data_IF_939105806920
#
_entry.id   IF_939105806920
#
_cell.length_a   1.000
_cell.length_b   1.000
_cell.length_c   1.000
_cell.angle_alpha   90.00
_cell.angle_beta   90.00
_cell.angle_gamma   90.00
#
_symmetry.space_group_name_H-M   'P 1'
#
loop_
_entity.id
_entity.type
_entity.pdbx_description
1 polymer ?
#
# COMPACT_ATOMS: atom_id res chain seq x y z
N UNK A 1 23.15 61.05 8.80
CA UNK A 1 21.91 60.72 7.29
C UNK A 1 21.77 59.71 7.00
N UNK A 2 21.44 58.64 7.57
CA UNK A 2 21.11 57.53 6.72
C UNK A 2 19.86 56.98 6.34
N UNK A 3 19.59 56.81 5.32
CA UNK A 3 18.84 56.13 4.38
C UNK A 3 18.87 55.05 3.34
N UNK A 4 19.13 53.70 3.73
CA UNK A 4 18.27 52.78 4.17
C UNK A 4 18.17 52.48 2.55
N UNK A 5 19.02 51.73 2.04
CA UNK A 5 19.35 50.82 0.45
C UNK A 5 17.85 50.75 0.06
N UNK A 6 17.21 50.77 -1.13
CA UNK A 6 16.16 50.15 -2.00
C UNK A 6 17.34 49.86 -3.04
N UNK A 7 17.34 48.66 -3.16
CA UNK A 7 17.34 47.65 -3.68
C UNK A 7 17.40 46.08 -3.83
N UNK A 8 15.95 45.66 -4.19
CA UNK A 8 15.26 44.44 -4.08
C UNK A 8 13.73 44.19 -4.70
N UNK A 9 13.41 44.98 -5.69
CA UNK A 9 12.12 45.17 -6.34
C UNK A 9 12.65 43.12 -7.04
N UNK A 10 12.57 41.99 -6.69
CA UNK A 10 12.37 41.37 -7.62
C UNK A 10 11.10 41.23 -7.93
N UNK A 11 10.69 41.42 -9.08
CA UNK A 11 9.58 41.10 -9.74
C UNK A 11 8.78 39.57 -9.21
N UNK A 12 7.52 40.01 -8.83
CA UNK A 12 6.56 38.85 -8.41
C UNK A 12 5.43 38.52 -8.85
N UNK A 13 6.02 37.92 -10.34
CA UNK A 13 5.44 37.46 -11.39
C UNK A 13 5.71 36.51 -11.23
N UNK A 14 4.90 35.61 -10.46
CA UNK A 14 5.15 33.77 -10.10
C UNK A 14 4.67 33.09 -8.98
N UNK A 15 4.85 33.81 -8.29
CA UNK A 15 4.77 33.30 -6.68
C UNK A 15 3.17 33.25 -6.39
N UNK A 16 2.58 32.11 -6.42
CA UNK A 16 0.55 31.96 -6.23
C UNK A 16 1.23 31.96 -4.67
N UNK A 17 0.46 33.13 -3.81
CA UNK A 17 1.10 33.24 -2.29
C UNK A 17 -0.06 31.90 -1.71
N UNK A 18 0.01 31.38 -0.49
CA UNK A 18 -0.64 30.72 0.30
C UNK A 18 -2.01 31.14 0.29
N UNK A 19 -2.42 32.50 0.40
CA UNK A 19 -3.79 33.04 0.72
C UNK A 19 -4.68 32.63 -0.67
N UNK A 20 -3.99 32.92 -1.87
CA UNK A 20 -4.70 32.93 -3.22
C UNK A 20 -4.90 31.23 -3.54
N UNK A 21 -4.41 30.35 -2.90
CA UNK A 21 -4.80 28.80 -3.31
C UNK A 21 -5.39 28.59 -2.03
N UNK A 22 -5.50 29.15 -0.78
CA UNK A 22 -6.25 29.04 0.16
C UNK A 22 -8.14 29.80 -0.39
N UNK A 23 -7.56 30.60 -1.49
CA UNK A 23 -9.39 30.68 -2.29
C UNK A 23 -9.38 30.36 -3.39
N UNK A 24 -8.83 29.23 -4.05
CA UNK A 24 -9.21 28.49 -5.21
C UNK A 24 -9.60 27.28 -4.04
N UNK A 25 -9.81 26.44 -3.16
CA UNK A 25 -10.30 26.00 -2.55
C UNK A 25 -11.42 26.52 -1.82
N UNK A 26 -11.83 27.62 -1.85
CA UNK A 26 -13.29 27.93 -1.62
C UNK A 26 -14.04 27.78 -3.06
N UNK A 27 -14.02 27.35 -4.00
CA UNK A 27 -14.62 27.10 -5.48
C UNK A 27 -15.57 27.27 -5.66
N UNK A 28 -16.10 28.44 -5.32
CA UNK A 28 -17.15 29.77 -5.95
C UNK A 28 -18.18 29.62 -4.10
N UNK A 29 -17.83 28.74 -2.85
CA UNK A 29 -18.51 28.97 -2.04
C UNK A 29 -18.49 30.05 -1.10
N UNK A 30 -19.19 30.81 -0.39
CA UNK A 30 -19.36 31.43 0.78
C UNK A 30 -18.42 31.62 1.87
N UNK A 31 -17.73 32.23 2.36
CA UNK A 31 -17.03 32.33 3.93
C UNK A 31 -17.60 31.46 4.71
N UNK A 32 -19.14 31.68 4.94
CA UNK A 32 -19.69 31.07 6.04
C UNK A 32 -19.88 29.91 5.49
N UNK A 33 -20.13 29.37 4.53
CA UNK A 33 -20.44 27.88 4.13
C UNK A 33 -19.07 27.45 4.28
N UNK A 34 -18.01 27.78 3.73
CA UNK A 34 -16.13 27.14 4.65
C UNK A 34 -16.36 27.29 5.64
N UNK A 35 -16.56 28.05 6.76
CA UNK A 35 -16.24 28.34 7.94
C UNK A 35 -16.96 26.74 8.66
N UNK A 36 -18.20 26.55 8.18
CA UNK A 36 -19.19 25.57 8.38
C UNK A 36 -18.51 24.26 8.03
N UNK A 37 -18.15 24.15 7.00
CA UNK A 37 -17.74 23.10 6.23
C UNK A 37 -16.20 22.33 6.81
N UNK A 38 -14.73 23.59 7.29
CA UNK A 38 -13.94 22.88 7.52
C UNK A 38 -13.99 23.37 8.77
N UNK A 39 -15.07 23.88 9.81
CA UNK A 39 -15.27 24.12 11.18
C UNK A 39 -14.29 24.82 11.58
N UNK A 40 -14.36 25.92 11.35
CA UNK A 40 -13.08 26.97 11.68
C UNK A 40 -14.44 27.98 12.13
N UNK A 41 -14.26 28.95 13.26
CA UNK A 41 -14.77 30.14 13.55
C UNK A 41 -14.97 31.11 11.90
N UNK A 42 -16.27 32.00 12.08
CA UNK A 42 -16.26 32.59 10.42
C UNK A 42 -15.04 34.08 11.09
N UNK A 43 -14.91 34.16 12.11
CA UNK A 43 -13.86 35.71 12.38
C UNK A 43 -12.28 35.03 12.01
N UNK A 44 -11.79 33.61 12.20
CA UNK A 44 -10.67 33.56 12.20
C UNK A 44 -10.75 32.73 10.80
N UNK A 45 -11.69 32.42 10.47
CA UNK A 45 -11.23 32.12 8.83
C UNK A 45 -10.91 33.25 7.98
N UNK A 46 -12.36 34.35 8.09
CA UNK A 46 -12.01 35.61 7.89
C UNK A 46 -10.88 36.44 7.74
N UNK A 47 -9.86 36.50 9.13
CA UNK A 47 -9.03 36.60 9.67
C UNK A 47 -7.45 36.10 8.27
N UNK A 48 -7.53 34.75 8.11
CA UNK A 48 -6.76 34.71 7.11
C UNK A 48 -6.77 35.22 5.66
N UNK A 49 -7.99 35.77 5.46
CA UNK A 49 -8.31 36.43 4.02
C UNK A 49 -8.12 37.83 3.93
N UNK A 50 -8.22 38.50 5.17
CA UNK A 50 -8.34 39.94 5.28
C UNK A 50 -7.11 40.33 6.01
N UNK A 51 -6.42 39.53 6.65
CA UNK A 51 -5.20 40.12 7.38
C UNK A 51 -3.96 39.01 6.65
N UNK A 52 -2.63 39.80 7.14
CA UNK A 52 -1.69 38.89 6.84
C UNK A 52 -1.17 37.80 7.69
N UNK A 53 -2.35 37.02 8.28
CA UNK A 53 -2.24 36.12 9.41
C UNK A 53 -2.33 34.85 9.11
N UNK A 54 -1.53 33.68 8.86
CA UNK A 54 -1.61 32.27 8.38
C UNK A 54 -1.96 31.60 8.78
N UNK A 55 -2.77 30.49 8.75
CA UNK A 55 -2.92 29.28 9.58
C UNK A 55 -2.10 28.53 10.43
N UNK A 56 -2.28 28.07 11.71
CA UNK A 56 -1.28 27.15 12.45
C UNK A 56 -1.47 25.93 11.04
N UNK A 57 -0.29 24.93 11.51
CA UNK A 57 -0.36 24.13 10.65
C UNK A 57 -1.14 23.00 11.00
N UNK A 58 -1.89 22.70 12.02
CA UNK A 58 -3.20 22.00 12.45
C UNK A 58 -4.20 22.51 11.42
N UNK A 59 -4.35 23.41 11.67
CA UNK A 59 -5.44 24.52 10.81
C UNK A 59 -4.96 24.18 9.00
N UNK A 60 -4.23 24.07 8.73
CA UNK A 60 -3.42 23.84 7.40
C UNK A 60 -3.77 22.67 6.79
N UNK A 61 -3.64 21.62 7.89
CA UNK A 61 -3.80 20.00 7.39
C UNK A 61 -4.89 19.78 7.47
N UNK A 62 -6.11 20.31 8.62
CA UNK A 62 -7.37 19.95 8.33
C UNK A 62 -8.13 20.66 7.41
N UNK A 63 -7.82 21.97 6.36
CA UNK A 63 -8.25 22.02 5.30
C UNK A 63 -7.91 21.51 4.00
N UNK A 64 -6.59 21.50 4.24
CA UNK A 64 -5.76 19.62 3.20
C UNK A 64 -6.73 18.77 3.15
N UNK A 65 -6.73 18.06 4.67
CA UNK A 65 -7.90 16.80 4.43
C UNK A 65 -9.15 16.96 4.01
N UNK A 66 -9.71 18.19 3.91
CA UNK A 66 -11.39 18.58 4.06
C UNK A 66 -11.67 18.31 2.33
N UNK A 67 -10.61 19.19 1.71
CA UNK A 67 -10.40 19.88 -0.01
C UNK A 67 -10.01 18.53 -0.40
N UNK A 68 -9.07 17.65 0.01
CA UNK A 68 -8.78 16.28 -0.63
C UNK A 68 -7.42 16.72 -1.24
N UNK A 69 -6.71 17.80 -0.72
CA UNK A 69 -5.38 18.29 -1.27
C UNK A 69 -4.16 17.66 -0.50
N UNK A 70 -2.55 18.31 -0.84
CA UNK A 70 -1.85 17.99 -0.26
C UNK A 70 -1.58 19.30 0.69
N UNK A 71 -0.98 18.92 2.23
CA UNK A 71 -0.40 19.93 3.03
C UNK A 71 0.77 20.98 1.97
N UNK A 72 1.91 20.13 1.34
CA UNK A 72 2.46 20.79 0.60
C UNK A 72 1.58 21.54 -0.66
N UNK A 73 1.48 21.09 -1.14
CA UNK A 73 0.59 21.69 -2.43
C UNK A 73 -0.05 23.00 -1.73
N UNK A 74 -0.93 22.94 -0.78
CA UNK A 74 -1.60 23.96 -0.30
C UNK A 74 -0.45 25.28 0.71
N UNK A 75 0.77 24.84 0.99
CA UNK A 75 1.84 25.62 1.41
C UNK A 75 2.37 26.21 0.57
N UNK A 76 3.39 25.40 -0.44
CA UNK A 76 4.22 25.82 -1.72
C UNK A 76 3.50 25.69 -3.00
N UNK A 77 2.26 25.88 -3.34
CA UNK A 77 1.71 25.36 -4.68
C UNK A 77 2.48 24.68 -5.27
N UNK A 78 3.50 23.53 -5.05
CA UNK A 78 3.92 22.77 -6.18
C UNK A 78 2.70 21.78 -5.53
N UNK A 79 2.32 20.89 -7.14
CA UNK A 79 1.76 20.05 -7.02
C UNK A 79 2.30 18.58 -6.40
N UNK A 80 1.95 18.06 -5.83
CA UNK A 80 2.34 16.73 -5.15
C UNK A 80 2.81 16.10 -6.27
N UNK A 81 4.00 16.32 -6.52
CA UNK A 81 4.87 15.12 -6.59
C UNK A 81 4.60 13.69 -5.22
N UNK A 82 3.60 12.80 -5.46
CA UNK A 82 3.49 12.41 -3.84
C UNK A 82 4.91 12.10 -3.61
N UNK A 83 5.05 12.21 -1.87
CA UNK A 83 6.37 11.48 -1.55
C UNK A 83 5.88 10.23 -2.03
N UNK A 84 6.98 9.58 -2.81
CA UNK A 84 6.74 8.05 -3.27
C UNK A 84 7.33 7.52 -1.98
N UNK A 85 6.34 6.73 -1.86
CA UNK A 85 6.82 5.76 -0.75
C UNK A 85 7.36 5.05 -1.38
N UNK A 86 8.38 5.50 -1.50
CA UNK A 86 10.11 5.18 -2.11
C UNK A 86 10.20 3.27 -2.23
N UNK A 87 9.46 3.13 -1.95
CA UNK A 87 9.34 1.14 -1.62
C UNK A 87 8.74 0.28 -3.25
N UNK A 88 8.37 1.66 -4.44
CA UNK A 88 7.69 0.71 -5.45
C UNK A 88 7.91 1.29 -6.42
N UNK A 89 9.05 2.05 -6.97
CA UNK A 89 9.61 1.87 -8.24
C UNK A 89 9.45 0.71 -8.70
N UNK A 90 8.68 -0.04 -9.27
CA UNK A 90 9.12 -1.28 -10.21
C UNK A 90 9.45 -0.76 -11.83
N UNK A 91 10.49 -1.44 -12.19
CA UNK A 91 11.16 -0.87 -13.19
C UNK A 91 10.56 -0.90 -14.75
N UNK A 92 9.48 -0.74 -14.55
CA UNK A 92 8.45 -0.94 -15.48
C UNK A 92 7.78 0.16 -16.52
N UNK A 93 8.27 1.48 -15.45
CA UNK A 93 8.02 3.00 -15.79
C UNK A 93 6.39 3.39 -15.86
N UNK A 94 5.59 2.68 -15.84
CA UNK A 94 4.18 2.58 -15.11
C UNK A 94 3.76 3.15 -13.89
N UNK A 95 3.07 4.73 -13.66
CA UNK A 95 2.71 4.92 -11.91
C UNK A 95 1.66 4.11 -11.77
N UNK A 96 1.28 3.95 -10.22
CA UNK A 96 -0.12 2.68 -9.87
C UNK A 96 -1.52 3.92 -10.30
N UNK A 97 -1.04 5.21 -10.29
CA UNK A 97 -2.28 6.06 -11.13
C UNK A 97 -2.73 5.76 -12.72
N UNK A 98 -1.64 5.46 -13.30
CA UNK A 98 -2.21 5.35 -14.59
C UNK A 98 -2.57 4.31 -14.62
N UNK A 99 -2.12 2.89 -14.30
CA UNK A 99 -2.51 1.49 -13.98
C UNK A 99 -3.98 0.98 -13.91
N UNK A 100 -4.26 2.22 -12.44
CA UNK A 100 -5.35 2.60 -12.54
C UNK A 100 -6.28 3.12 -13.13
N UNK A 101 -5.83 3.84 -14.01
CA UNK A 101 -7.12 4.45 -14.79
C UNK A 101 -6.75 3.58 -16.07
N UNK A 102 -5.70 2.47 -16.54
CA UNK A 102 -6.03 1.97 -17.71
C UNK A 102 -7.39 0.42 -17.06
N UNK A 103 -6.74 -0.11 -15.96
CA UNK A 103 -7.83 -0.67 -15.56
C UNK A 103 -9.33 -0.20 -15.29
N UNK A 104 -9.39 0.90 -14.99
CA UNK A 104 -10.84 0.92 -15.16
C UNK A 104 -11.87 1.66 -16.39
N UNK A 105 -10.82 1.73 -17.52
CA UNK A 105 -11.04 2.22 -18.61
C UNK A 105 -11.41 0.74 -19.38
N UNK A 106 -10.96 -0.77 -18.90
CA UNK A 106 -10.74 -1.84 -19.64
C UNK A 106 -12.00 -2.14 -18.73
N UNK A 107 -12.66 -1.73 -17.68
CA UNK A 107 -13.74 -2.34 -16.71
C UNK A 107 -14.51 -1.74 -17.52
N UNK A 108 -14.67 -0.69 -17.37
CA UNK A 108 -15.78 0.80 -18.35
C UNK A 108 -16.47 -0.04 -19.52
N UNK A 109 -15.62 -1.07 -20.25
CA UNK A 109 -15.82 -1.22 -21.82
C UNK A 109 -16.64 -2.42 -21.94
N UNK A 110 -16.93 -3.37 -20.47
CA UNK A 110 -16.91 -4.24 -20.50
C UNK A 110 -18.82 -4.36 -20.30
N UNK A 111 -19.65 -5.32 -20.74
CA UNK A 111 -20.87 -5.67 -19.53
C UNK A 111 -20.92 -6.29 -18.06
N UNK A 112 -22.02 -5.48 -17.74
CA UNK A 112 -22.13 -6.24 -16.18
C UNK A 112 -21.83 -7.97 -15.96
N UNK A 113 -22.59 -8.44 -17.16
CA UNK A 113 -22.79 -10.31 -17.20
C UNK A 113 -20.78 -10.44 -17.61
N UNK A 114 -19.98 -9.96 -18.39
CA UNK A 114 -18.61 -10.02 -18.08
C UNK A 114 -18.07 -9.74 -17.92
N UNK A 115 -18.05 -8.67 -16.74
CA UNK A 115 -17.27 -7.41 -15.63
C UNK A 115 -17.20 -8.80 -14.22
N UNK A 116 -18.37 -9.34 -14.07
CA UNK A 116 -18.40 -10.46 -13.02
C UNK A 116 -17.96 -11.68 -13.40
N UNK A 117 -18.18 -11.86 -14.78
CA UNK A 117 -17.41 -13.21 -15.13
C UNK A 117 -15.92 -12.79 -14.93
N UNK A 118 -15.13 -12.02 -15.36
CA UNK A 118 -13.92 -11.69 -15.42
C UNK A 118 -13.28 -11.39 -13.89
N UNK A 119 -14.08 -10.81 -12.74
CA UNK A 119 -13.98 -10.78 -11.18
C UNK A 119 -13.85 -12.34 -10.59
N UNK A 120 -15.04 -12.91 -10.95
CA UNK A 120 -15.08 -13.89 -10.28
C UNK A 120 -13.77 -15.10 -11.04
N UNK A 121 -13.63 -14.72 -12.09
CA UNK A 121 -12.40 -15.13 -12.98
C UNK A 121 -10.91 -15.38 -11.99
N UNK A 122 -10.78 -13.79 -11.68
CA UNK A 122 -9.58 -13.77 -11.43
C UNK A 122 -9.99 -13.79 -9.92
N UNK A 123 -10.73 -13.98 -9.27
CA UNK A 123 -10.95 -14.46 -7.65
C UNK A 123 -10.31 -15.87 -7.19
N UNK A 124 -10.87 -16.39 -8.66
CA UNK A 124 -10.93 -18.06 -8.33
C UNK A 124 -9.73 -18.27 -8.64
N UNK A 125 -8.73 -17.59 -9.75
CA UNK A 125 -7.48 -17.95 -9.95
C UNK A 125 -6.67 -17.32 -9.15
N UNK A 126 -7.22 -16.35 -8.63
CA UNK A 126 -6.45 -15.90 -6.78
C UNK A 126 -6.11 -16.66 -5.73
N UNK A 127 -7.44 -16.93 -5.71
CA UNK A 127 -7.57 -18.26 -4.46
C UNK A 127 -6.65 -19.59 -4.84
N UNK A 128 -7.21 -20.38 -6.04
CA UNK A 128 -6.09 -21.20 -6.23
C UNK A 128 -4.79 -21.04 -6.15
N UNK A 129 -3.82 -19.99 -6.93
CA UNK A 129 -2.53 -19.82 -6.77
C UNK A 129 -2.39 -19.40 -4.95
N UNK A 130 -3.00 -18.58 -4.60
CA UNK A 130 -2.78 -18.37 -2.54
C UNK A 130 -2.36 -19.50 -2.19
N UNK A 131 -4.14 -21.01 -2.79
CA UNK A 131 -3.67 -21.98 -2.14
C UNK A 131 -2.77 -23.23 -1.94
N UNK A 132 -2.03 -22.78 -4.15
CA UNK A 132 -0.79 -23.81 -4.13
C UNK A 132 0.58 -23.25 -3.68
N UNK A 133 0.80 -21.73 -3.08
CA UNK A 133 1.16 -21.33 -2.07
C UNK A 133 1.24 -21.76 -0.77
N UNK A 134 0.22 -21.56 -0.30
CA UNK A 134 0.09 -22.32 1.00
C UNK A 134 0.88 -23.60 1.00
N UNK A 135 0.41 -24.53 -0.21
CA UNK A 135 0.75 -26.24 0.24
C UNK A 135 2.24 -26.21 -0.39
N UNK A 136 2.77 -25.67 -1.16
CA UNK A 136 4.15 -25.36 -1.80
C UNK A 136 5.24 -25.12 0.12
N UNK A 137 4.44 -24.26 0.77
CA UNK A 137 4.59 -23.98 1.97
C UNK A 137 4.12 -25.32 3.31
N UNK A 138 3.49 -26.53 2.86
CA UNK A 138 3.74 -27.28 3.87
C UNK A 138 4.85 -28.23 4.52
N UNK A 139 4.78 -27.76 4.92
CA UNK A 139 6.54 -28.79 5.83
C UNK A 139 5.95 -29.85 5.43
N UNK A 140 6.91 -30.71 5.16
CA UNK A 140 6.43 -32.01 4.77
C UNK A 140 6.48 -33.10 6.11
N UNK A 141 6.92 -32.20 6.79
CA UNK A 141 6.97 -32.72 8.78
C UNK A 141 5.53 -32.36 9.09
N UNK A 142 4.67 -31.57 8.64
CA UNK A 142 3.21 -31.11 8.71
C UNK A 142 2.17 -32.53 8.20
N UNK A 143 2.88 -32.54 7.09
CA UNK A 143 2.33 -33.89 5.78
C UNK A 143 2.83 -35.25 7.16
N UNK A 144 3.50 -35.23 7.29
CA UNK A 144 4.19 -36.38 7.96
C UNK A 144 3.14 -36.62 9.34
N UNK A 145 2.76 -35.54 10.28
CA UNK A 145 2.49 -35.11 11.42
C UNK A 145 0.75 -35.68 11.17
N UNK A 146 0.46 -35.19 9.74
CA UNK A 146 -1.53 -35.35 9.63
C UNK A 146 -1.34 -36.91 9.06
N UNK A 147 -0.50 -38.11 8.70
CA UNK A 147 -0.73 -39.52 8.33
C UNK A 147 -1.45 -40.50 9.69
N UNK A 148 -2.31 -40.88 9.70
CA UNK A 148 -3.37 -41.53 10.65
C UNK A 148 -2.13 -43.19 10.67
N UNK A 149 -0.94 -42.73 11.04
CA UNK A 149 -0.07 -43.96 11.90
C UNK A 149 0.56 -43.86 13.06
N UNK A 150 1.06 -44.85 13.40
CA UNK A 150 2.04 -44.66 14.86
C UNK A 150 2.79 -43.42 15.11
N UNK A 151 3.28 -42.72 16.10
CA UNK A 151 3.91 -41.92 16.28
C UNK A 151 5.35 -42.25 16.28
N UNK A 152 5.86 -43.79 16.54
CA UNK A 152 7.09 -43.81 16.43
C UNK A 152 7.20 -43.72 15.31
N UNK A 153 6.85 -43.94 14.21
CA UNK A 153 6.82 -44.39 12.82
C UNK A 153 7.29 -42.74 12.23
N UNK A 154 5.86 -42.00 12.21
CA UNK A 154 6.24 -40.33 12.15
C UNK A 154 7.81 -40.19 12.54
N UNK A 155 8.19 -40.10 13.50
CA UNK A 155 9.01 -39.74 13.68
C UNK A 155 10.45 -40.58 13.20
N UNK A 156 10.33 -41.72 12.94
CA UNK A 156 11.45 -42.06 12.06
C UNK A 156 11.28 -42.12 10.83
N UNK A 157 9.92 -41.97 10.44
CA UNK A 157 9.90 -40.81 8.94
C UNK A 157 10.81 -39.24 8.80
N UNK A 158 10.18 -38.46 9.78
CA UNK A 158 10.96 -37.42 10.01
C UNK A 158 12.49 -37.40 9.80
N UNK A 159 13.30 -38.20 10.82
CA UNK A 159 14.39 -38.40 11.06
C UNK A 159 14.91 -38.72 9.77
N UNK A 160 14.23 -39.42 8.90
CA UNK A 160 15.00 -40.53 7.37
C UNK A 160 14.76 -39.62 6.45
N UNK A 161 14.14 -38.21 6.27
CA UNK A 161 13.77 -37.37 5.54
C UNK A 161 15.26 -36.31 5.67
N UNK A 162 15.88 -35.72 6.52
CA UNK A 162 17.13 -35.03 6.88
C UNK A 162 18.64 -36.29 6.64
N UNK A 163 18.37 -37.60 6.17
CA UNK A 163 19.15 -38.67 5.70
C UNK A 163 19.06 -38.56 4.42
N UNK A 164 19.71 -39.03 3.64
CA UNK A 164 20.09 -39.12 2.05
C UNK A 164 19.83 -40.97 2.14
N UNK A 165 19.80 -41.13 0.56
CA UNK A 165 18.78 -42.58 0.24
C UNK A 165 20.08 -43.91 0.52
N UNK A 166 21.30 -43.41 0.74
CA UNK A 166 22.27 -44.54 0.32
C UNK A 166 22.20 -45.16 2.16
N UNK A 167 22.22 -44.01 3.14
CA UNK A 167 21.75 -44.37 4.43
C UNK A 167 20.28 -44.72 4.37
N UNK A 168 19.49 -44.60 4.34
CA UNK A 168 18.22 -45.51 4.33
C UNK A 168 18.17 -47.02 4.00
N UNK A 169 19.02 -46.78 2.23
CA UNK A 169 19.42 -48.62 2.14
C UNK A 169 20.16 -49.04 3.25
N UNK A 170 21.13 -48.98 3.88
CA UNK A 170 21.77 -49.72 5.08
C UNK A 170 20.54 -49.97 6.21
N UNK A 171 19.99 -48.77 6.65
CA UNK A 171 19.06 -48.96 7.51
C UNK A 171 18.30 -50.37 7.47
N UNK A 172 17.66 -50.23 6.10
CA UNK A 172 16.63 -51.40 6.00
C UNK A 172 17.36 -52.51 6.02
N UNK A 173 18.93 -52.59 5.31
CA UNK A 173 19.07 -54.09 5.22
C UNK A 173 19.71 -54.42 6.65
N UNK A 174 20.00 -53.90 7.45
CA UNK A 174 20.25 -53.64 8.81
C UNK A 174 18.96 -54.34 9.69
N UNK A 175 17.98 -53.80 9.71
CA UNK A 175 16.65 -54.24 10.05
C UNK A 175 15.91 -55.57 9.11
N UNK A 176 15.98 -55.43 8.23
CA UNK A 176 15.85 -57.14 7.63
C UNK A 176 17.26 -58.47 7.74
N UNK A 177 18.02 -57.68 8.46
CA UNK A 177 18.68 -58.77 8.76
C UNK A 177 18.37 -59.29 10.21
N UNK A 178 18.41 -58.58 10.96
CA UNK A 178 18.40 -58.35 12.24
C UNK A 178 16.43 -59.20 12.38
N UNK A 179 15.67 -59.26 11.77
CA UNK A 179 14.30 -59.94 11.85
C UNK A 179 14.81 -61.22 11.19
N UNK A 180 15.24 -61.55 10.11
CA UNK A 180 16.11 -62.56 9.58
C UNK A 180 16.78 -63.79 10.48
N UNK A 181 17.25 -62.76 11.63
CA UNK A 181 18.31 -63.46 12.91
C UNK A 181 17.18 -63.77 13.95
N UNK A 182 16.38 -63.23 14.14
CA UNK A 182 15.17 -63.47 15.01
C UNK A 182 14.09 -64.39 14.81
N UNK A 183 14.20 -64.88 13.66
CA UNK A 183 13.10 -65.62 13.28
C UNK A 183 13.26 -67.34 12.98
N UNK A 184 14.86 -67.39 12.99
CA UNK A 184 15.88 -68.74 13.26
C UNK A 184 15.96 -69.17 14.92
#
# INVERSE_FOLDING_TARGET
MNNKTNEATFLEEGKETFKNRLKQLLKGRSLRAASTEWQIPYSTLNNYFDKKTLPSLYVAQKIARIEGVSLEWLASGTPNEKPTDDSQRDDTGYGYDELKTAWSLILDSLDVKEAKTLINLMHRKGIEGILTMIHEKQDIEELIDKLKIRSNLKQAIKVALDGNESTDKEILRYITTLISQEKN
#
